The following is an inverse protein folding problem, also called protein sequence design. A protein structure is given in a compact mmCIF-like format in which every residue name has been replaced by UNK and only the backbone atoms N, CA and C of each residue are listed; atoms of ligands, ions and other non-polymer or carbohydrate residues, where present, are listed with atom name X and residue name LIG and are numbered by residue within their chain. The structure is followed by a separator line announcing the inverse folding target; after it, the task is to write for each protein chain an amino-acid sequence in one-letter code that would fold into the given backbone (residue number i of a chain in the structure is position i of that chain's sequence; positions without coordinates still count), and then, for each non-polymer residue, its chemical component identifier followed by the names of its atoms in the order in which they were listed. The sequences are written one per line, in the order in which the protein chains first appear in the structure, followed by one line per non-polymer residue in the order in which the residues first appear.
data_IF_490008988491
#
_entry.id   IF_490008988491
#
_cell.length_a   1.000
_cell.length_b   1.000
_cell.length_c   1.000
_cell.angle_alpha   90.00
_cell.angle_beta   90.00
_cell.angle_gamma   90.00
#
_symmetry.space_group_name_H-M   'P 1'
#
loop_
_entity.id
_entity.type
_entity.pdbx_description
1 polymer ?
#
# COMPACT_ATOMS: atom_id res chain seq x y z
N UNK A 1 24.03 11.09 -17.10
CA UNK A 1 24.72 12.25 -16.02
C UNK A 1 25.40 10.99 -15.74
N UNK A 2 26.49 11.56 -14.89
CA UNK A 2 27.18 11.12 -13.95
C UNK A 2 26.87 10.32 -12.60
N UNK A 3 26.67 9.48 -12.16
CA UNK A 3 25.75 9.14 -10.61
C UNK A 3 27.03 9.06 -9.41
N UNK A 4 26.55 10.28 -8.44
CA UNK A 4 27.41 10.52 -7.41
C UNK A 4 28.05 9.15 -6.67
N UNK A 5 29.37 9.19 -5.77
CA UNK A 5 29.19 8.26 -4.87
C UNK A 5 28.36 8.32 -3.54
N UNK A 6 28.53 9.42 -3.09
CA UNK A 6 27.19 9.69 -2.07
C UNK A 6 26.39 10.16 -2.29
N UNK A 7 25.13 9.98 -1.56
CA UNK A 7 23.72 10.24 -1.93
C UNK A 7 23.25 10.96 -0.56
N UNK A 8 22.11 11.80 -0.07
CA UNK A 8 21.33 12.11 0.93
C UNK A 8 20.59 11.33 1.28
N UNK A 9 19.98 10.48 2.52
CA UNK A 9 18.99 9.43 3.21
C UNK A 9 18.94 9.85 4.24
N UNK A 10 17.55 9.29 4.88
CA UNK A 10 17.16 9.32 6.10
C UNK A 10 17.71 8.12 6.56
N UNK A 11 18.17 7.93 8.12
CA UNK A 11 18.63 6.88 8.70
C UNK A 11 17.49 6.54 9.95
N UNK A 12 17.89 5.78 10.56
CA UNK A 12 16.78 5.70 11.60
C UNK A 12 18.29 5.54 12.63
N UNK A 13 18.11 6.10 14.06
CA UNK A 13 19.36 6.04 14.88
C UNK A 13 19.11 4.61 15.61
N UNK A 14 18.11 4.37 16.06
CA UNK A 14 17.53 3.10 17.19
C UNK A 14 16.03 2.93 17.19
N UNK A 15 15.63 2.17 17.07
CA UNK A 15 13.87 1.74 17.66
C UNK A 15 13.17 3.32 17.92
N UNK A 16 12.31 3.48 18.04
CA UNK A 16 11.53 4.71 18.51
C UNK A 16 10.58 5.64 17.90
N UNK A 17 10.30 6.36 18.55
CA UNK A 17 9.36 7.58 18.23
C UNK A 17 9.96 8.79 17.12
N UNK A 18 9.31 8.91 16.00
CA UNK A 18 9.56 9.52 14.61
C UNK A 18 10.48 10.81 14.89
N UNK A 19 11.48 10.94 15.93
CA UNK A 19 12.50 11.92 16.21
C UNK A 19 13.87 10.95 15.98
N UNK A 20 13.45 9.55 15.58
CA UNK A 20 14.78 8.76 15.55
C UNK A 20 15.36 8.87 13.99
N UNK A 21 14.38 9.19 12.90
CA UNK A 21 14.71 9.38 12.02
C UNK A 21 15.35 10.88 11.92
N UNK A 22 16.40 10.81 11.02
CA UNK A 22 17.50 11.74 10.71
C UNK A 22 18.32 11.58 9.51
N UNK A 23 17.64 13.05 8.94
CA UNK A 23 19.16 13.15 7.52
C UNK A 23 20.70 12.78 7.43
N UNK A 24 20.95 12.14 6.56
CA UNK A 24 22.21 11.33 6.86
C UNK A 24 22.96 11.43 5.58
N UNK A 25 24.04 10.65 4.95
CA UNK A 25 24.61 10.57 4.11
C UNK A 25 25.01 9.02 3.76
N UNK A 26 24.62 8.48 2.75
CA UNK A 26 25.18 7.13 2.71
C UNK A 26 26.00 7.13 1.26
N UNK A 27 26.62 5.85 1.11
CA UNK A 27 27.02 5.52 -0.38
C UNK A 27 25.73 5.03 -1.26
N UNK A 28 25.91 5.65 -2.77
CA UNK A 28 25.22 4.98 -3.59
C UNK A 28 24.88 3.39 -3.88
N UNK A 29 23.96 3.09 -3.70
CA UNK A 29 23.60 1.78 -3.57
C UNK A 29 24.90 1.11 -5.62
N UNK A 30 25.07 -0.12 -5.44
CA UNK A 30 25.41 -1.05 -6.65
C UNK A 30 24.58 -1.31 -7.35
N UNK A 31 24.64 -1.17 -8.89
CA UNK A 31 23.77 -1.87 -9.44
C UNK A 31 23.57 -3.49 -9.56
N UNK A 32 23.22 -4.25 -9.02
CA UNK A 32 23.10 -6.10 -9.11
C UNK A 32 22.77 -7.21 -10.20
N UNK A 33 23.22 -7.65 -10.76
CA UNK A 33 21.90 -8.13 -11.63
C UNK A 33 21.13 -8.43 -11.95
N UNK A 34 20.08 -7.96 -12.97
CA UNK A 34 18.65 -7.72 -13.09
C UNK A 34 18.02 -6.86 -12.36
N UNK A 35 18.84 -5.21 -11.94
CA UNK A 35 18.71 -4.51 -11.29
C UNK A 35 18.40 -3.42 -12.18
N UNK A 36 18.11 -1.97 -11.81
CA UNK A 36 18.01 -0.76 -12.11
C UNK A 36 18.66 0.10 -10.79
N UNK A 37 19.20 1.45 -11.19
CA UNK A 37 19.35 2.15 -10.04
C UNK A 37 18.64 3.12 -10.65
N UNK A 38 17.61 4.07 -9.74
CA UNK A 38 16.51 4.74 -9.55
C UNK A 38 17.41 5.88 -9.36
N UNK A 39 17.23 7.71 -9.82
CA UNK A 39 17.42 8.93 -9.14
C UNK A 39 15.53 8.90 -8.81
N UNK A 40 15.50 8.85 -7.36
CA UNK A 40 14.19 9.14 -6.91
C UNK A 40 13.79 10.35 -6.84
N UNK A 41 12.88 10.79 -7.27
CA UNK A 41 12.08 11.81 -7.08
C UNK A 41 10.91 12.09 -6.28
N UNK A 42 10.24 11.16 -6.21
CA UNK A 42 9.40 10.88 -4.86
C UNK A 42 9.40 9.62 -4.22
N UNK A 43 8.95 9.51 -2.87
CA UNK A 43 8.75 8.00 -2.58
C UNK A 43 7.79 8.30 -1.37
N UNK A 44 6.55 7.25 -1.28
CA UNK A 44 5.98 7.14 -0.64
C UNK A 44 6.19 6.16 1.00
N UNK A 45 5.30 6.98 1.85
CA UNK A 45 5.10 6.88 3.47
C UNK A 45 4.03 5.83 3.46
N UNK A 46 4.36 4.49 4.21
CA UNK A 46 3.84 3.26 4.50
C UNK A 46 3.67 2.96 5.57
N UNK A 47 2.56 2.36 6.51
CA UNK A 47 2.61 1.56 8.12
C UNK A 47 3.89 1.18 7.75
N UNK A 48 4.35 0.02 7.16
CA UNK A 48 5.68 -1.03 7.38
C UNK A 48 6.83 0.04 7.75
N UNK A 49 7.49 1.52 7.05
CA UNK A 49 7.67 2.04 7.27
C UNK A 49 8.02 2.59 8.64
N UNK A 50 6.80 3.11 9.34
CA UNK A 50 6.88 3.56 10.84
C UNK A 50 7.01 2.15 11.52
N UNK A 51 6.65 1.12 11.22
CA UNK A 51 6.96 -0.41 11.75
C UNK A 51 8.18 -0.76 12.04
N UNK A 52 9.14 -0.37 10.79
CA UNK A 52 10.62 -0.92 10.78
C UNK A 52 11.12 0.36 11.95
N UNK A 53 10.54 1.75 11.78
CA UNK A 53 11.41 2.49 12.59
C UNK A 53 11.12 2.72 14.14
N UNK A 54 9.97 1.61 14.52
CA UNK A 54 9.61 1.27 15.84
C UNK A 54 10.53 0.13 15.86
N UNK A 55 11.30 -0.78 15.04
CA UNK A 55 11.43 -2.14 15.26
C UNK A 55 10.98 -3.35 15.97
N UNK A 56 9.54 -3.43 14.89
CA UNK A 56 8.40 -3.90 14.83
C UNK A 56 8.78 -5.12 13.38
N UNK A 57 9.70 -4.52 12.34
CA UNK A 57 9.47 -4.84 10.70
C UNK A 57 10.82 -4.85 10.26
N UNK A 58 11.29 -5.63 10.77
CA UNK A 58 12.51 -5.72 9.94
C UNK A 58 12.56 -5.80 8.68
N UNK A 59 13.62 -5.26 7.88
CA UNK A 59 14.09 -5.65 6.30
C UNK A 59 14.35 -7.30 6.23
N UNK A 60 13.98 -7.34 5.21
CA UNK A 60 14.60 -9.02 4.42
C UNK A 60 16.07 -9.10 4.87
N UNK A 61 16.52 -10.55 5.14
CA UNK A 61 18.21 -10.33 4.68
C UNK A 61 18.34 -9.62 3.50
N UNK A 62 19.61 -8.70 3.15
CA UNK A 62 19.88 -8.82 1.79
C UNK A 62 19.46 -6.96 1.39
N UNK A 63 18.21 -6.77 2.03
CA UNK A 63 17.60 -5.26 1.94
C UNK A 63 18.01 -4.68 2.76
N UNK A 64 18.06 -3.50 2.00
CA UNK A 64 18.44 -2.07 3.03
C UNK A 64 17.78 -1.38 3.88
N UNK A 65 18.61 -0.78 4.90
CA UNK A 65 18.43 -1.06 6.51
C UNK A 65 17.33 0.64 6.39
N UNK A 66 17.34 1.29 4.97
CA UNK A 66 17.12 2.61 4.43
C UNK A 66 15.59 2.71 4.42
N UNK A 67 14.64 2.93 5.24
CA UNK A 67 13.32 3.04 4.94
C UNK A 67 12.44 3.52 3.81
N UNK A 68 11.19 2.96 3.48
CA UNK A 68 10.71 3.29 1.99
C UNK A 68 10.60 2.11 1.19
N UNK A 69 9.28 1.80 1.13
CA UNK A 69 9.28 0.67 0.45
C UNK A 69 8.82 0.93 -0.99
N UNK A 70 8.64 2.12 -1.83
CA UNK A 70 7.85 2.44 -2.91
C UNK A 70 8.56 3.82 -3.19
N UNK A 71 8.95 4.03 -4.82
CA UNK A 71 9.67 5.42 -5.18
C UNK A 71 9.14 5.34 -6.56
N UNK A 72 9.41 6.82 -7.05
CA UNK A 72 9.24 7.22 -8.51
C UNK A 72 10.22 7.94 -8.86
N UNK A 73 11.07 7.86 -10.10
CA UNK A 73 11.62 8.50 -10.66
C UNK A 73 12.69 8.18 -11.76
N UNK A 74 13.59 9.07 -12.25
CA UNK A 74 13.86 7.83 -13.61
C UNK A 74 15.00 6.99 -13.10
N UNK A 75 15.29 6.31 -14.40
CA UNK A 75 16.38 5.14 -14.26
C UNK A 75 17.70 5.86 -14.80
N UNK A 76 18.79 5.86 -13.87
CA UNK A 76 20.17 6.30 -14.00
C UNK A 76 20.83 5.48 -14.24
N UNK A 77 20.73 4.23 -14.04
CA UNK A 77 22.08 2.58 -14.30
C UNK A 77 21.36 2.08 -14.58
N UNK A 78 21.65 1.01 -15.32
CA UNK A 78 21.05 -0.07 -15.82
C UNK A 78 22.44 -1.54 -15.76
N UNK A 79 22.00 -3.04 -15.35
CA UNK A 79 22.69 -3.61 -14.85
C UNK A 79 23.03 -3.84 -16.53
N UNK A 80 23.92 -4.44 -16.92
CA UNK A 80 24.48 -5.48 -18.12
C UNK A 80 23.66 -6.34 -18.97
N UNK A 81 22.72 -7.42 -17.98
CA UNK A 81 21.53 -8.26 -18.07
C UNK A 81 20.12 -7.72 -18.56
N UNK A 82 20.36 -6.83 -18.51
CA UNK A 82 18.92 -5.59 -18.28
C UNK A 82 18.18 -5.16 -19.61
N UNK A 83 17.60 -5.44 -20.22
CA UNK A 83 17.08 -5.03 -21.49
C UNK A 83 16.11 -4.40 -21.88
N UNK A 84 15.12 -4.14 -20.70
CA UNK A 84 13.57 -3.71 -20.41
C UNK A 84 13.77 -2.28 -20.18
N UNK A 85 14.53 -1.88 -19.99
CA UNK A 85 14.66 -0.05 -19.54
C UNK A 85 15.80 0.32 -19.91
N UNK A 86 15.77 1.58 -20.36
CA UNK A 86 16.86 1.88 -20.62
C UNK A 86 16.96 3.27 -19.65
N UNK A 87 18.14 4.37 -19.63
CA UNK A 87 18.66 5.31 -19.17
C UNK A 87 17.89 6.39 -19.35
N UNK A 88 16.88 6.88 -18.54
CA UNK A 88 15.91 8.65 -18.72
C UNK A 88 14.47 8.07 -18.48
N UNK A 89 14.38 6.78 -18.60
CA UNK A 89 13.01 6.06 -18.12
C UNK A 89 12.25 6.70 -17.25
N UNK A 90 11.08 7.16 -17.29
CA UNK A 90 10.23 7.16 -15.72
C UNK A 90 9.86 5.99 -15.29
N UNK A 91 9.46 6.06 -14.31
CA UNK A 91 9.15 4.21 -13.57
C UNK A 91 8.70 4.64 -12.58
N UNK A 92 7.93 4.02 -11.72
CA UNK A 92 7.75 3.61 -10.20
C UNK A 92 8.12 2.38 -9.77
N UNK A 93 8.37 2.01 -8.86
CA UNK A 93 9.00 0.44 -8.12
C UNK A 93 8.68 0.74 -6.51
N UNK A 94 8.17 -0.88 -6.50
CA UNK A 94 8.16 -1.31 -5.39
C UNK A 94 9.37 -2.22 -4.71
N UNK A 95 9.98 -1.67 -3.79
CA UNK A 95 11.18 -2.16 -2.86
C UNK A 95 11.02 -2.73 -1.83
N UNK A 96 11.96 -3.32 -1.63
CA UNK A 96 11.84 -3.97 0.05
C UNK A 96 12.98 -3.12 0.93
N UNK A 97 13.38 -1.70 0.66
CA UNK A 97 13.68 -0.68 1.40
C UNK A 97 14.35 0.36 0.30
N UNK A 98 15.24 1.23 1.27
CA UNK A 98 15.70 1.99 0.16
C UNK A 98 14.97 3.61 -0.41
N UNK A 99 14.01 3.43 -0.33
CA UNK A 99 13.17 4.40 -0.77
C UNK A 99 13.39 6.42 -0.17
N UNK A 100 13.87 5.61 1.11
CA UNK A 100 14.40 7.17 1.76
C UNK A 100 15.43 7.51 1.61
N UNK A 101 16.23 7.91 0.09
CA UNK A 101 17.15 8.01 -0.58
C UNK A 101 17.26 8.61 -1.47
N UNK A 102 17.76 9.65 -2.27
CA UNK A 102 18.26 9.88 -3.55
C UNK A 102 18.25 8.85 -4.78
N UNK A 103 19.07 8.33 -4.20
CA UNK A 103 18.75 6.64 -5.26
C UNK A 103 18.59 5.02 -4.41
N UNK A 104 17.86 4.66 -5.53
CA UNK A 104 17.54 3.05 -4.85
C UNK A 104 17.51 2.00 -6.25
N UNK A 105 18.23 1.18 -5.80
CA UNK A 105 18.35 -0.12 -7.01
C UNK A 105 17.02 -0.63 -6.50
N UNK A 106 16.71 -1.31 -7.55
CA UNK A 106 15.24 -1.82 -7.86
C UNK A 106 15.35 -3.16 -8.63
N UNK A 107 14.77 -4.41 -8.78
CA UNK A 107 14.97 -5.74 -9.22
C UNK A 107 13.77 -4.98 -10.52
N UNK A 108 14.37 -5.43 -12.02
CA UNK A 108 13.64 -5.08 -12.80
C UNK A 108 12.14 -5.95 -12.70
N UNK A 109 11.60 -6.83 -12.47
CA UNK A 109 10.44 -7.72 -12.44
C UNK A 109 9.54 -6.70 -11.48
N UNK A 110 9.75 -5.64 -10.51
CA UNK A 110 9.18 -4.83 -9.92
C UNK A 110 9.11 -3.29 -10.67
N UNK A 111 9.67 -2.91 -11.16
CA UNK A 111 9.82 -1.77 -11.90
C UNK A 111 8.90 -1.85 -12.91
N UNK A 112 7.97 -0.58 -12.72
CA UNK A 112 6.91 -0.52 -13.66
C UNK A 112 6.94 0.98 -14.29
N UNK A 113 6.72 1.35 -15.68
CA UNK A 113 6.68 2.47 -16.16
C UNK A 113 5.87 3.60 -15.33
N UNK A 114 5.59 4.77 -15.25
CA UNK A 114 4.97 5.47 -14.39
C UNK A 114 3.38 5.47 -15.07
N UNK A 115 2.21 5.19 -14.76
CA UNK A 115 1.19 4.74 -15.25
C UNK A 115 1.29 7.10 -15.97
N UNK A 116 0.25 6.69 -17.50
CA UNK A 116 0.36 7.84 -17.94
C UNK A 116 -0.79 9.02 -17.11
N UNK A 117 -0.38 10.18 -17.40
CA UNK A 117 -1.22 11.08 -16.75
C UNK A 117 -0.91 11.10 -15.22
N UNK A 118 0.16 10.54 -14.43
CA UNK A 118 0.36 10.61 -13.28
C UNK A 118 1.86 11.53 -12.80
N UNK A 119 2.02 12.58 -12.35
CA UNK A 119 3.52 13.09 -11.69
C UNK A 119 4.10 12.08 -11.17
N UNK A 120 5.15 11.96 -10.58
CA UNK A 120 6.67 11.33 -10.11
C UNK A 120 5.77 11.47 -8.57
N UNK A 121 5.28 12.53 -8.08
CA UNK A 121 4.76 12.70 -6.68
C UNK A 121 3.75 11.58 -6.72
N UNK A 122 2.45 11.30 -7.63
CA UNK A 122 1.20 10.13 -7.41
C UNK A 122 1.93 8.95 -8.01
N UNK A 123 2.59 9.01 -8.68
CA UNK A 123 3.48 7.77 -9.17
C UNK A 123 3.86 7.09 -8.16
N UNK A 124 4.89 7.85 -7.09
CA UNK A 124 5.68 7.12 -5.80
C UNK A 124 4.48 6.69 -4.74
N UNK A 125 3.07 6.87 -4.84
CA UNK A 125 2.28 6.03 -4.38
C UNK A 125 1.30 4.88 -4.63
N UNK A 126 2.02 4.91 -5.70
CA UNK A 126 1.15 3.50 -6.30
C UNK A 126 1.80 2.27 -6.45
N UNK A 127 2.67 2.18 -6.12
CA UNK A 127 3.66 0.88 -6.12
C UNK A 127 2.92 0.15 -4.72
N UNK A 128 3.36 -0.26 -2.94
CA UNK A 128 2.98 -0.39 -2.34
C UNK A 128 1.66 -0.26 -2.34
N UNK A 129 0.59 -0.08 -2.41
CA UNK A 129 -0.76 0.19 -2.28
C UNK A 129 -1.85 -0.63 -3.89
N UNK A 130 -1.18 -0.39 -4.77
CA UNK A 130 -1.85 -1.25 -6.19
C UNK A 130 -0.73 -2.76 -5.74
N UNK A 131 0.13 -3.30 -5.90
CA UNK A 131 0.67 -4.66 -5.28
C UNK A 131 -0.12 -5.11 -4.23
N UNK A 132 -0.34 -4.60 -3.00
CA UNK A 132 -0.98 -5.03 -1.88
C UNK A 132 -2.16 -5.31 -2.13
N UNK A 133 -3.23 -4.14 -3.08
CA UNK A 133 -4.43 -4.34 -2.88
C UNK A 133 -4.73 -5.39 -4.08
N UNK A 134 -4.05 -5.57 -5.08
CA UNK A 134 -3.85 -6.49 -6.54
C UNK A 134 -3.89 -8.23 -6.01
N UNK A 135 -2.69 -8.48 -5.50
CA UNK A 135 -2.63 -9.96 -4.12
C UNK A 135 -3.74 -10.18 -3.34
N UNK A 136 -4.34 -8.76 -2.36
CA UNK A 136 -5.25 -9.68 -1.19
C UNK A 136 -6.70 -9.53 -2.01
N UNK A 137 -6.90 -8.87 -2.59
CA UNK A 137 -8.29 -8.33 -3.28
C UNK A 137 -8.73 -9.44 -3.73
N UNK A 138 -7.89 -9.54 -5.17
CA UNK A 138 -8.13 -9.96 -6.50
C UNK A 138 -7.42 -11.42 -6.87
N UNK A 139 -5.92 -11.53 -6.04
CA UNK A 139 -5.81 -13.11 -6.73
C UNK A 139 -5.60 -14.16 -4.93
N UNK A 140 -5.87 -13.33 -3.38
CA UNK A 140 -6.17 -14.49 -2.76
C UNK A 140 -7.41 -14.01 -2.07
N UNK A 141 -8.18 -13.44 -2.24
CA UNK A 141 -9.76 -13.20 -2.09
C UNK A 141 -10.92 -13.24 -2.84
N UNK A 142 -10.15 -13.49 -4.28
CA UNK A 142 -10.76 -14.00 -5.46
C UNK A 142 -11.93 -12.81 -5.38
N UNK A 143 -11.83 -11.55 -5.38
CA UNK A 143 -13.18 -10.80 -5.53
C UNK A 143 -13.56 -11.06 -7.08
N UNK A 144 -15.02 -11.66 -6.98
CA UNK A 144 -15.85 -11.79 -8.53
C UNK A 144 -16.75 -10.16 -8.20
N UNK A 145 -17.12 -10.06 -10.04
CA UNK A 145 -18.12 -9.03 -10.40
C UNK A 145 -19.22 -9.75 -9.37
N UNK A 146 -19.94 -8.60 -8.87
CA UNK A 146 -21.17 -8.50 -8.54
C UNK A 146 -21.26 -8.85 -6.61
N UNK A 147 -20.18 -9.25 -6.61
CA UNK A 147 -19.63 -9.66 -4.35
C UNK A 147 -20.17 -8.61 -4.31
N UNK A 148 -20.07 -8.46 -2.94
CA UNK A 148 -19.95 -7.15 -2.05
C UNK A 148 -19.03 -7.36 -1.25
N UNK A 149 -17.99 -6.25 -1.13
CA UNK A 149 -16.54 -6.10 -0.33
C UNK A 149 -16.53 -5.29 0.65
N UNK A 150 -16.32 -5.86 2.06
CA UNK A 150 -16.07 -4.64 3.32
C UNK A 150 -14.79 -4.15 2.99
N UNK A 151 -14.52 -2.99 3.01
CA UNK A 151 -12.83 -2.25 2.98
C UNK A 151 -12.61 -1.93 4.75
N UNK A 152 -12.22 -2.14 5.43
CA UNK A 152 -11.66 -1.37 6.33
C UNK A 152 -10.71 -0.11 6.50
N UNK A 153 -10.66 1.15 6.29
CA UNK A 153 -9.77 1.99 6.66
C UNK A 153 -10.11 2.39 5.17
N UNK A 154 -10.84 2.61 4.71
CA UNK A 154 -11.35 3.20 2.89
C UNK A 154 -10.79 4.98 2.94
N UNK A 155 -10.04 5.45 4.21
CA UNK A 155 -9.58 6.78 3.58
C UNK A 155 -7.89 6.82 3.22
N UNK A 156 -7.65 5.07 4.07
CA UNK A 156 -6.10 5.20 3.95
C UNK A 156 -5.67 4.87 2.34
N UNK A 157 -4.22 5.01 2.08
CA UNK A 157 -3.50 4.75 0.77
C UNK A 157 -4.48 3.36 0.04
N UNK A 158 -4.37 2.30 0.99
CA UNK A 158 -4.68 0.97 0.55
C UNK A 158 -6.18 0.71 0.35
N UNK A 159 -7.18 1.86 1.41
CA UNK A 159 -8.34 1.79 1.14
C UNK A 159 -9.06 2.46 0.20
N UNK A 160 -8.65 3.82 0.00
CA UNK A 160 -8.42 4.42 -1.87
C UNK A 160 -8.09 3.82 -3.01
N UNK A 161 -7.29 2.36 -2.86
CA UNK A 161 -6.73 1.89 -3.83
C UNK A 161 -7.99 0.81 -4.32
N UNK A 162 -8.24 0.44 -3.13
CA UNK A 162 -9.35 -0.99 -2.99
C UNK A 162 -10.49 -0.48 -3.27
N UNK A 163 -11.09 0.71 -2.72
CA UNK A 163 -12.51 1.37 -3.32
C UNK A 163 -12.42 0.89 -4.98
N UNK A 164 -11.24 2.02 -5.15
CA UNK A 164 -11.55 2.23 -6.56
C UNK A 164 -11.37 0.61 -7.70
N UNK A 165 -10.19 0.03 -6.82
CA UNK A 165 -10.53 -1.57 -8.04
C UNK A 165 -12.01 -1.99 -8.03
N UNK A 166 -12.37 -2.49 -6.73
CA UNK A 166 -13.65 -3.13 -6.77
C UNK A 166 -14.25 -2.93 -6.92
N UNK A 167 -14.56 -1.24 -7.44
CA UNK A 167 -15.93 -0.79 -7.75
C UNK A 167 -15.87 -0.59 -9.63
N UNK A 168 -14.57 -0.49 -10.12
CA UNK A 168 -14.47 -0.85 -11.72
C UNK A 168 -14.11 -1.98 -11.65
N UNK A 169 -14.11 -3.00 -11.03
CA UNK A 169 -14.41 -4.80 -10.98
C UNK A 169 -15.76 -5.08 -11.04
N UNK A 170 -16.77 -4.01 -10.81
CA UNK A 170 -18.17 -4.14 -10.63
C UNK A 170 -18.63 -4.95 -9.38
N UNK A 171 -18.15 -4.80 -8.29
CA UNK A 171 -18.46 -5.26 -7.12
C UNK A 171 -19.21 -4.15 -6.35
N UNK A 172 -20.08 -4.30 -5.42
CA UNK A 172 -20.57 -3.50 -3.99
C UNK A 172 -19.72 -3.61 -3.36
N UNK A 173 -19.13 -2.10 -3.35
CA UNK A 173 -18.65 -1.56 -1.87
C UNK A 173 -18.79 -0.93 -0.92
N UNK A 174 -18.65 -1.61 0.23
CA UNK A 174 -18.55 -0.78 1.27
C UNK A 174 -17.51 -0.85 2.49
N UNK A 175 -17.44 0.32 3.06
CA UNK A 175 -15.94 0.60 3.49
C UNK A 175 -15.90 1.35 4.94
N UNK A 176 -15.40 1.15 5.38
CA UNK A 176 -15.54 2.27 6.89
C UNK A 176 -14.52 2.97 6.93
N UNK A 177 -14.58 3.95 7.50
CA UNK A 177 -13.64 5.52 8.17
C UNK A 177 -13.59 5.92 9.22
N UNK A 178 -13.03 6.87 9.70
CA UNK A 178 -12.94 7.66 11.09
C UNK A 178 -13.79 8.61 11.35
N UNK A 179 -14.52 9.35 10.36
CA UNK A 179 -15.05 11.08 10.25
C UNK A 179 -15.76 10.82 8.88
N UNK A 180 -17.19 12.20 9.25
CA UNK A 180 -17.65 12.48 7.70
C UNK A 180 -17.02 12.82 6.36
N UNK A 181 -15.90 13.55 7.10
CA UNK A 181 -15.14 13.97 5.47
C UNK A 181 -14.42 12.62 4.77
N UNK A 182 -13.84 12.12 6.04
CA UNK A 182 -13.39 10.47 5.31
C UNK A 182 -14.40 9.88 4.35
N UNK A 183 -15.81 9.60 5.18
CA UNK A 183 -16.64 8.62 4.48
C UNK A 183 -16.88 9.30 3.25
N UNK A 184 -17.09 10.32 3.16
CA UNK A 184 -17.58 11.50 1.73
C UNK A 184 -16.56 11.02 0.62
N UNK A 185 -15.24 11.45 1.25
CA UNK A 185 -14.00 11.13 0.20
C UNK A 185 -14.15 9.48 -0.28
N UNK A 186 -14.62 8.31 0.37
CA UNK A 186 -14.64 7.09 -0.24
C UNK A 186 -15.75 6.98 -0.85
N UNK A 187 -16.89 7.66 -0.49
CA UNK A 187 -18.17 7.60 -1.91
C UNK A 187 -17.77 8.07 -3.07
N UNK A 188 -17.17 9.47 -3.15
CA UNK A 188 -16.51 10.11 -4.37
C UNK A 188 -15.71 9.42 -5.31
N UNK A 189 -15.23 8.20 -4.28
CA UNK A 189 -14.12 7.11 -5.03
C UNK A 189 -14.49 5.96 -5.52
N UNK A 190 -16.24 5.96 -5.60
CA UNK A 190 -16.61 4.77 -5.87
C UNK A 190 -17.38 3.69 -4.89
N UNK A 191 -17.10 4.13 -3.65
CA UNK A 191 -17.70 3.02 -2.53
C UNK A 191 -19.35 3.28 -2.34
N UNK A 192 -19.81 2.18 -2.21
CA UNK A 192 -21.39 2.38 -2.60
C UNK A 192 -22.27 3.17 -1.13
N UNK A 193 -21.32 2.23 0.14
CA UNK A 193 -21.65 2.94 1.34
C UNK A 193 -20.34 3.21 2.46
N UNK A 194 -20.74 4.24 3.16
CA UNK A 194 -19.12 4.25 3.79
C UNK A 194 -19.82 4.97 5.34
N UNK A 195 -19.35 3.77 6.22
CA UNK A 195 -19.64 3.95 7.44
C UNK A 195 -18.91 4.50 8.54
N UNK A 196 -19.47 5.57 9.47
CA UNK A 196 -17.77 6.63 10.40
C UNK A 196 -18.39 5.52 11.38
N UNK A 197 -17.06 4.38 11.69
CA UNK A 197 -17.57 3.44 12.88
C UNK A 197 -16.82 4.17 14.22
N UNK A 198 -16.70 5.67 14.10
CA UNK A 198 -17.09 6.40 15.50
C UNK A 198 -18.48 6.84 16.09
N UNK A 199 -19.30 6.74 14.69
CA UNK A 199 -20.56 6.71 15.06
C UNK A 199 -21.96 5.87 15.29
N UNK A 200 -21.27 5.05 14.54
CA UNK A 200 -22.38 3.97 14.39
C UNK A 200 -21.33 2.87 14.49
N UNK A 201 -22.43 1.74 14.79
CA UNK A 201 -21.35 0.08 14.84
C UNK A 201 -21.59 -0.62 13.04
N UNK A 202 -20.49 -0.63 12.88
CA UNK A 202 -20.44 -1.23 11.51
C UNK A 202 -20.92 -2.39 11.08
N UNK A 203 -21.31 -3.36 12.11
CA UNK A 203 -21.79 -4.74 11.90
C UNK A 203 -22.94 -4.65 11.92
N UNK A 204 -23.79 -3.69 12.46
CA UNK A 204 -25.22 -3.42 12.79
C UNK A 204 -25.41 -2.73 11.14
N UNK A 205 -24.60 -1.58 10.50
CA UNK A 205 -24.86 -1.27 9.25
C UNK A 205 -24.28 -2.06 8.22
N UNK A 206 -23.35 -3.04 8.10
CA UNK A 206 -23.27 -3.57 7.10
C UNK A 206 -24.66 -5.14 7.21
N UNK A 207 -24.99 -5.33 8.21
CA UNK A 207 -26.03 -6.42 8.07
C UNK A 207 -27.20 -5.82 7.94
N UNK A 208 -27.62 -4.36 8.23
CA UNK A 208 -28.88 -3.63 6.83
C UNK A 208 -28.62 -3.15 5.80
N UNK A 209 -27.45 -2.86 5.19
CA UNK A 209 -27.38 -2.83 3.97
C UNK A 209 -27.34 -4.10 3.14
N UNK A 210 -26.66 -5.31 3.81
CA UNK A 210 -26.96 -6.35 2.86
C UNK A 210 -28.47 -7.22 3.39
N UNK A 211 -29.21 -6.75 3.73
CA UNK A 211 -30.12 -7.04 4.23
C UNK A 211 -30.38 -8.89 5.12
N UNK A 212 -28.97 -8.75 6.05
CA UNK A 212 -28.63 -9.86 6.82
C UNK A 212 -27.74 -11.41 5.65
N UNK A 213 -27.29 -10.46 4.58
CA UNK A 213 -26.38 -11.78 4.14
C UNK A 213 -25.50 -11.30 4.22
N UNK A 214 -24.71 -10.49 4.89
CA UNK A 214 -23.33 -10.18 5.16
C UNK A 214 -23.04 -10.40 3.56
N UNK A 215 -21.54 -10.01 3.43
CA UNK A 215 -20.14 -9.51 2.56
C UNK A 215 -19.56 -10.76 2.20
N UNK A 216 -19.09 -10.83 0.75
CA UNK A 216 -18.53 -11.87 0.71
C UNK A 216 -16.92 -11.67 0.39
N UNK A 217 -16.35 -10.64 0.53
CA UNK A 217 -15.34 -10.25 1.09
C UNK A 217 -15.24 -9.57 1.79
N UNK A 218 -13.90 -9.43 2.84
CA UNK A 218 -13.44 -8.07 3.85
C UNK A 218 -11.94 -8.38 3.32
N UNK A 219 -11.69 -7.02 2.97
CA UNK A 219 -10.06 -6.67 3.41
C UNK A 219 -9.65 -5.49 4.72
N UNK A 220 -9.05 -6.40 5.56
CA UNK A 220 -8.62 -5.92 7.32
C UNK A 220 -7.41 -6.06 7.21
N UNK A 221 -7.02 -4.69 8.09
CA UNK A 221 -6.09 -4.07 8.45
C UNK A 221 -6.39 -3.51 9.47
N UNK A 222 -7.15 -3.20 10.72
CA UNK A 222 -7.32 -3.57 11.73
C UNK A 222 -7.01 -4.53 12.81
N UNK A 223 -7.58 -5.54 12.55
CA UNK A 223 -6.89 -6.72 13.70
C UNK A 223 -7.87 -6.57 14.78
N UNK A 224 -7.78 -7.35 16.14
CA UNK A 224 -7.91 -7.73 17.67
C UNK A 224 -9.09 -7.84 17.45
N UNK A 225 -9.95 -6.78 18.22
CA UNK A 225 -11.92 -7.21 18.09
C UNK A 225 -12.68 -6.89 16.68
N UNK A 226 -11.85 -6.35 15.80
CA UNK A 226 -12.88 -6.21 14.78
C UNK A 226 -12.80 -7.84 13.77
N UNK A 227 -11.82 -8.84 14.32
CA UNK A 227 -11.79 -10.32 13.67
C UNK A 227 -12.95 -10.89 14.22
N UNK A 228 -13.53 -10.86 15.20
CA UNK A 228 -14.94 -11.69 15.67
C UNK A 228 -15.99 -10.86 14.86
N UNK A 229 -15.93 -9.55 14.84
CA UNK A 229 -17.13 -8.58 14.12
C UNK A 229 -17.09 -8.94 12.59
N UNK A 230 -16.13 -8.88 12.18
CA UNK A 230 -15.76 -9.49 10.83
C UNK A 230 -16.28 -10.92 10.05
N UNK A 231 -16.17 -11.61 11.02
CA UNK A 231 -16.46 -12.91 10.96
C UNK A 231 -17.88 -12.82 10.99
N UNK A 232 -18.96 -12.21 11.90
CA UNK A 232 -20.22 -11.65 11.71
C UNK A 232 -20.69 -11.48 10.46
N UNK A 233 -19.98 -10.32 10.08
CA UNK A 233 -20.29 -9.71 9.16
C UNK A 233 -19.87 -10.60 7.41
N UNK A 234 -19.54 -11.51 7.79
CA UNK A 234 -19.35 -12.70 6.76
C UNK A 234 -20.31 -13.40 5.66
N UNK A 235 -20.77 -13.29 4.65
CA UNK A 235 -21.62 -13.90 4.01
C UNK A 235 -21.49 -15.84 4.20
N UNK A 236 -22.76 -16.39 3.87
CA UNK A 236 -21.88 -17.81 3.35
C UNK A 236 -20.84 -18.07 2.66
N UNK A 237 -19.89 -18.95 2.83
CA UNK A 237 -18.64 -18.85 1.91
C UNK A 237 -17.66 -17.66 1.96
N UNK A 238 -17.63 -16.81 2.55
CA UNK A 238 -17.32 -15.29 3.07
C UNK A 238 -15.63 -15.74 3.30
N UNK A 239 -14.66 -14.96 2.88
CA UNK A 239 -13.55 -14.32 3.30
C UNK A 239 -12.97 -13.42 3.36
N UNK A 240 -12.39 -13.48 4.50
CA UNK A 240 -11.82 -12.42 5.45
C UNK A 240 -10.09 -12.42 5.05
N UNK A 241 -9.36 -11.46 4.27
CA UNK A 241 -8.19 -11.32 4.39
C UNK A 241 -7.64 -10.19 4.65
N UNK A 242 -6.73 -10.55 5.85
CA UNK A 242 -5.66 -10.01 6.70
C UNK A 242 -4.63 -9.47 6.55
N UNK A 243 -4.11 -8.14 6.39
CA UNK A 243 -3.07 -7.60 5.61
C UNK A 243 -2.09 -6.91 6.81
N UNK A 244 -2.82 -6.33 7.53
CA UNK A 244 -2.32 -5.59 8.62
C UNK A 244 -2.67 -5.63 10.14
N UNK A 245 -1.90 -5.52 11.38
CA UNK A 245 -2.24 -5.01 12.72
C UNK A 245 -2.20 -3.67 13.60
N UNK A 246 -3.68 -3.02 13.28
CA UNK A 246 -3.25 -1.55 13.70
C UNK A 246 -3.96 -1.86 14.84
N UNK A 247 -4.46 -2.78 15.24
CA UNK A 247 -4.83 -3.57 17.18
C UNK A 247 -3.75 -4.63 17.19
N UNK A 248 -4.19 -5.04 18.34
CA UNK A 248 -3.13 -6.15 18.82
C UNK A 248 -4.00 -8.00 17.87
N UNK A 249 -2.76 -8.22 17.51
CA UNK A 249 -2.72 -9.79 16.93
C UNK A 249 -3.39 -10.72 17.73
N UNK A 250 -3.04 -10.93 19.02
CA UNK A 250 -3.94 -11.42 19.83
C UNK A 250 -5.28 -11.24 20.59
N UNK A 251 -6.05 -11.64 20.18
CA UNK A 251 -7.84 -12.06 20.58
C UNK A 251 -8.30 -13.36 20.89
N UNK A 252 -9.59 -13.25 21.77
CA UNK A 252 -10.19 -14.36 21.40
C UNK A 252 -11.41 -14.20 20.43
N UNK A 253 -11.32 -15.67 19.70
CA UNK A 253 -12.18 -15.60 18.89
C UNK A 253 -13.10 -16.86 18.84
N UNK A 254 -14.42 -16.70 18.42
CA UNK A 254 -15.40 -17.67 18.29
C UNK A 254 -15.64 -18.36 17.02
N UNK A 255 -14.91 -19.66 16.68
CA UNK A 255 -14.57 -20.35 15.55
C UNK A 255 -15.93 -20.77 15.18
N UNK A 256 -17.37 -20.83 15.60
CA UNK A 256 -18.33 -21.94 15.17
C UNK A 256 -18.53 -20.79 14.17
N UNK A 257 -18.78 -20.07 13.97
CA UNK A 257 -19.83 -19.46 12.41
C UNK A 257 -18.53 -19.48 10.93
N UNK A 258 -17.55 -19.73 11.74
CA UNK A 258 -16.32 -19.99 10.56
C UNK A 258 -16.73 -21.54 10.53
N UNK A 259 -16.91 -22.47 10.72
CA UNK A 259 -17.42 -23.91 10.59
C UNK A 259 -18.91 -23.77 9.75
N UNK A 260 -19.79 -23.64 10.43
CA UNK A 260 -21.03 -23.45 10.03
C UNK A 260 -21.10 -22.45 8.39
N UNK A 261 -20.69 -21.51 8.22
CA UNK A 261 -20.58 -20.95 7.29
C UNK A 261 -19.70 -21.02 6.27
N UNK A 262 -18.65 -21.83 6.24
CA UNK A 262 -17.38 -22.30 5.71
C UNK A 262 -16.36 -21.10 5.23
N UNK A 263 -16.25 -20.39 6.38
CA UNK A 263 -15.88 -19.17 5.93
C UNK A 263 -14.45 -19.61 5.53
N UNK A 264 -13.62 -18.77 5.01
CA UNK A 264 -12.02 -18.71 4.76
C UNK A 264 -11.44 -17.30 5.54
N UNK A 265 -10.71 -17.82 6.45
CA UNK A 265 -9.98 -16.53 6.85
C UNK A 265 -8.23 -17.23 6.64
N UNK A 266 -7.66 -16.11 5.78
CA UNK A 266 -6.25 -15.94 5.55
C UNK A 266 -6.14 -14.45 5.70
N UNK A 267 -4.44 -14.30 5.22
CA UNK A 267 -3.50 -13.16 4.96
C UNK A 267 -2.48 -12.90 4.47
N UNK A 268 -1.75 -12.00 4.10
CA UNK A 268 -0.41 -12.43 3.70
C UNK A 268 0.36 -10.91 4.12
N UNK A 269 2.14 -10.97 3.82
CA UNK A 269 3.07 -9.55 4.00
C UNK A 269 3.55 -9.69 2.36
N UNK A 270 3.56 -8.17 2.14
CA UNK A 270 3.76 -8.33 0.50
C UNK A 270 5.57 -7.88 1.34
N UNK A 271 6.74 -7.64 1.77
CA UNK A 271 7.75 -7.22 1.76
C UNK A 271 8.68 -8.23 1.62
N UNK A 272 8.47 -9.83 2.69
CA UNK A 272 9.32 -10.76 1.93
C UNK A 272 9.00 -11.60 1.15
N UNK A 273 8.26 -11.41 0.31
CA UNK A 273 8.22 -11.99 -1.36
C UNK A 273 8.87 -12.21 -2.11
N UNK A 274 9.43 -12.98 -2.81
CA UNK A 274 10.13 -13.15 -3.61
C UNK A 274 10.33 -12.01 -5.26
N UNK A 275 11.38 -11.69 -5.20
CA UNK A 275 11.75 -11.04 -6.80
C UNK A 275 10.50 -11.16 -7.51
N UNK A 276 10.83 -12.67 -7.86
CA UNK A 276 9.36 -13.29 -9.43
C UNK A 276 7.88 -12.89 -8.54
N UNK A 277 7.64 -13.53 -7.24
CA UNK A 277 6.53 -13.07 -7.02
C UNK A 277 5.56 -12.56 -6.93
N UNK A 278 6.59 -11.00 -6.62
CA UNK A 278 6.64 -9.61 -7.01
C UNK A 278 6.46 -9.41 -8.36
N UNK A 279 7.06 -9.56 -9.33
CA UNK A 279 7.07 -9.47 -10.58
C UNK A 279 5.68 -10.52 -11.27
N UNK A 280 4.89 -10.97 -10.47
CA UNK A 280 4.32 -11.60 -11.03
C UNK A 280 2.81 -10.64 -10.91
N UNK A 281 2.92 -9.93 -9.69
CA UNK A 281 1.80 -9.43 -9.16
C UNK A 281 2.22 -7.89 -10.55
N UNK A 282 3.18 -7.51 -10.64
CA UNK A 282 3.69 -6.42 -11.32
C UNK A 282 3.08 -6.61 -12.69
N UNK A 283 3.13 -7.82 -13.22
CA UNK A 283 2.79 -8.01 -14.91
C UNK A 283 1.35 -7.90 -14.83
N UNK A 284 0.52 -8.22 -13.98
CA UNK A 284 -0.90 -8.04 -13.66
C UNK A 284 -1.41 -7.09 -13.56
N UNK A 285 -0.85 -6.82 -12.86
CA UNK A 285 -0.95 -4.96 -12.45
C UNK A 285 -1.07 -3.98 -14.10
N UNK A 286 0.22 -4.30 -14.50
CA UNK A 286 0.34 -3.82 -15.94
C UNK A 286 -0.28 -3.97 -17.25
N UNK A 287 -0.95 -5.25 -16.84
CA UNK A 287 -2.35 -5.68 -18.09
C UNK A 287 -3.57 -5.00 -17.70
N UNK A 288 -4.10 -5.20 -16.34
CA UNK A 288 -5.26 -4.90 -16.08
C UNK A 288 -5.44 -3.39 -15.10
N UNK A 289 -4.16 -3.03 -14.81
CA UNK A 289 -4.81 -1.77 -14.09
C UNK A 289 -4.11 -0.58 -14.39
N UNK A 290 -2.93 -0.43 -15.14
CA UNK A 290 -2.23 0.35 -16.26
C UNK A 290 -3.35 1.06 -17.41
N UNK A 291 -3.98 0.29 -18.18
CA UNK A 291 -5.56 0.40 -19.05
C UNK A 291 -5.99 1.65 -18.15
N UNK A 292 -6.79 1.30 -16.98
CA UNK A 292 -7.51 2.26 -15.98
C UNK A 292 -6.83 3.94 -16.20
N UNK A 293 -5.41 3.77 -15.82
CA UNK A 293 -4.93 5.01 -15.47
C UNK A 293 -4.93 6.24 -16.67
N UNK A 294 -4.28 5.07 -17.83
CA UNK A 294 -4.77 5.86 -19.22
C UNK A 294 -5.79 5.98 -19.95
N UNK A 295 -6.90 5.48 -19.01
CA UNK A 295 -8.06 6.23 -19.43
C UNK A 295 -8.95 7.07 -18.17
N UNK A 296 -8.40 7.66 -17.03
CA UNK A 296 -8.66 8.30 -16.32
C UNK A 296 -9.20 7.84 -15.61
N UNK A 297 -9.28 6.40 -15.36
CA UNK A 297 -10.65 6.07 -14.08
C UNK A 297 -9.79 5.94 -12.80
N UNK A 298 -8.69 6.21 -12.77
CA UNK A 298 -7.82 5.80 -11.69
C UNK A 298 -7.26 6.96 -11.28
N UNK A 299 -7.38 7.57 -10.14
CA UNK A 299 -6.44 8.97 -9.06
C UNK A 299 -6.07 8.21 -8.28
N UNK A 300 -4.35 8.86 -7.53
CA UNK A 300 -3.71 8.73 -7.09
C UNK A 300 -4.10 9.91 -5.88
N UNK A 301 -4.80 10.10 -4.59
CA UNK A 301 -5.29 10.65 -3.99
C UNK A 301 -3.47 10.70 -2.62
N UNK A 302 -2.94 12.58 -3.10
CA UNK A 302 -1.81 12.88 -1.84
C UNK A 302 -2.34 13.44 -1.26
N UNK A 303 -2.32 13.16 -0.07
CA UNK A 303 -2.96 14.61 1.34
C UNK A 303 -1.98 15.46 1.46
N UNK A 304 -0.58 14.86 1.19
CA UNK A 304 0.41 16.03 1.76
C UNK A 304 1.85 15.39 1.15
N UNK A 305 2.83 16.67 0.89
CA UNK A 305 4.51 16.11 0.34
C UNK A 305 4.95 16.81 1.76
N UNK A 306 6.13 15.86 1.85
CA UNK A 306 7.09 16.33 2.87
C UNK A 306 8.78 16.04 2.11
N UNK A 307 9.52 17.40 2.51
CA UNK A 307 11.35 16.77 2.15
C UNK A 307 11.89 15.67 2.49
N UNK A 308 12.77 15.62 1.95
CA UNK A 308 13.26 13.97 2.26
C UNK A 308 13.56 14.16 3.99
N UNK A 309 14.49 15.37 4.57
CA UNK A 309 14.70 15.82 5.36
C UNK A 309 13.51 15.90 6.83
N UNK A 310 12.28 15.21 6.51
CA UNK A 310 11.36 16.08 7.17
C UNK A 310 10.15 14.44 7.29
N UNK A 311 11.02 13.29 6.76
CA UNK A 311 10.43 12.73 7.06
C UNK A 311 9.68 12.01 8.78
N UNK A 312 10.28 12.65 9.31
CA UNK A 312 9.93 12.32 11.13
C UNK A 312 8.29 13.35 11.59
N UNK A 313 8.35 14.14 10.36
CA UNK A 313 7.04 14.91 10.32
C UNK A 313 5.87 14.13 9.27
N UNK A 314 5.79 13.12 8.31
CA UNK A 314 5.90 12.50 7.59
C UNK A 314 4.87 11.38 8.15
N UNK A 315 6.04 10.60 9.00
CA UNK A 315 6.10 9.61 10.14
C UNK A 315 4.78 10.41 11.05
N UNK A 316 4.82 11.33 11.78
CA UNK A 316 3.99 11.69 12.75
C UNK A 316 2.28 12.19 12.20
N UNK A 317 2.61 12.62 10.76
CA UNK A 317 1.37 12.52 9.76
C UNK A 317 0.29 11.43 10.16
N UNK A 318 1.18 10.01 9.49
CA UNK A 318 1.14 8.81 9.32
C UNK A 318 0.66 8.09 10.63
N UNK A 319 0.83 8.16 11.60
CA UNK A 319 0.70 7.79 13.19
C UNK A 319 -0.28 8.65 13.12
N UNK A 320 -0.91 9.96 13.11
CA UNK A 320 -2.18 10.86 13.95
C UNK A 320 -3.34 10.11 12.90
N UNK A 321 -3.15 9.41 11.62
CA UNK A 321 -4.22 8.68 10.88
C UNK A 321 -5.56 9.74 10.62
N UNK A 322 -4.60 10.99 10.93
CA UNK A 322 -5.64 12.36 10.01
C UNK A 322 -5.60 12.48 8.66
N UNK A 323 -4.72 11.83 7.68
CA UNK A 323 -4.89 12.09 6.73
C UNK A 323 -6.16 11.21 5.34
N UNK A 324 -6.38 11.62 4.45
CA UNK A 324 -6.75 10.94 3.25
C UNK A 324 -5.74 10.53 2.09
N UNK A 325 -5.90 9.39 1.90
CA UNK A 325 -4.74 8.63 0.87
C UNK A 325 -3.15 8.63 0.88
N UNK A 326 -2.33 9.25 0.23
CA UNK A 326 -0.80 8.98 0.17
C UNK A 326 0.00 10.09 1.15
N UNK A 327 0.74 9.60 1.73
CA UNK A 327 2.10 10.48 2.25
C UNK A 327 3.13 10.79 1.82
N UNK A 328 3.87 11.24 0.66
CA UNK A 328 4.65 11.54 -0.12
C UNK A 328 5.97 11.88 -0.02
N UNK A 329 7.47 11.39 0.66
CA UNK A 329 8.74 12.60 0.02
C UNK A 329 8.63 13.10 -0.93
N UNK A 330 8.95 14.35 -1.43
CA UNK A 330 9.10 15.25 -2.73
C UNK A 330 10.53 15.37 -2.57
N UNK A 331 11.55 14.39 -3.47
CA UNK A 331 13.30 14.65 -3.78
C UNK A 331 13.12 15.64 -4.88
N UNK A 332 12.46 15.98 -5.42
CA UNK A 332 12.64 16.32 -6.86
C UNK A 332 13.56 18.37 -6.81
N UNK A 333 12.90 18.81 -5.65
CA UNK A 333 13.12 20.34 -4.98
C UNK A 333 14.85 20.18 -4.25
N UNK A 334 16.00 18.90 -4.15
CA UNK A 334 16.85 19.05 -3.69
C UNK A 334 18.14 19.33 -4.38
#
# INVERSE_FOLDING_TARGET
MTVPKIMNQVSIREPGEPDVLFADTGKVPEVGAGEVLIKVEAAGINRPDVMQRQGNYNPPPGASQIPGLEVAGKVVLIADDVTEYHVGDAVCALVSGGGYAEYCNAPVPQVLPVPAGLSMIEAAGVPENYFTVWTNVFQRGGLQKGETILIHGGSSGIGTTAIQLAHLHGAKVITTAGSEEKCRACLELGADHAINYREADFVNQVQEITSGKGVELILDMVGGDYIQKNITCLALEGRLVQIAFLKPAINEINLAPMMINRLTITGSTLRPRTVEQKGAIASELRENVWPLFHQGKLQVLVHQTFSLEKANEAHRLMEASTHIGKIILDLSKQ
#
